data_IF_173517876948
#
_entry.id   IF_173517876948
#
_cell.length_a   1.000
_cell.length_b   1.000
_cell.length_c   1.000
_cell.angle_alpha   90.00
_cell.angle_beta   90.00
_cell.angle_gamma   90.00
#
_symmetry.space_group_name_H-M   'P 1'
#
loop_
_entity.id
_entity.type
_entity.pdbx_description
1 polymer ?
#
# COMPACT_ATOMS: atom_id res chain seq x y z
N UNK A 1 8.42 -2.84 -12.36
CA UNK A 1 6.81 -3.52 -12.07
C UNK A 1 7.33 -4.19 -13.80
N UNK A 2 7.50 -5.80 -13.18
CA UNK A 2 6.94 -6.46 -14.49
C UNK A 2 6.12 -6.22 -15.77
N UNK A 3 6.54 -6.15 -16.85
CA UNK A 3 5.49 -5.79 -17.71
C UNK A 3 4.16 -6.82 -17.81
N UNK A 4 3.15 -6.35 -17.93
CA UNK A 4 1.56 -6.90 -17.81
C UNK A 4 1.14 -6.82 -16.00
N UNK A 5 1.91 -6.07 -15.48
CA UNK A 5 1.24 -5.88 -13.82
C UNK A 5 0.06 -5.55 -13.93
N UNK A 6 -0.62 -6.16 -12.87
CA UNK A 6 -2.23 -5.64 -12.46
C UNK A 6 -1.77 -4.85 -11.22
N UNK A 7 -2.08 -3.42 -11.24
CA UNK A 7 -2.34 -2.48 -10.46
C UNK A 7 -3.54 -2.69 -9.30
N UNK A 8 -3.90 -2.65 -8.25
CA UNK A 8 -4.94 -3.17 -7.45
C UNK A 8 -5.02 -1.81 -6.75
N UNK A 9 -6.27 -0.69 -6.72
CA UNK A 9 -6.17 0.49 -5.64
C UNK A 9 -7.41 0.45 -4.96
N UNK A 10 -7.42 1.20 -4.30
CA UNK A 10 -8.73 1.44 -3.38
C UNK A 10 -9.46 2.86 -4.44
N UNK A 11 -10.65 2.92 -3.74
CA UNK A 11 -11.50 4.08 -4.49
C UNK A 11 -11.38 5.70 -4.21
N UNK A 12 -10.03 5.73 -3.72
CA UNK A 12 -9.27 7.35 -3.34
C UNK A 12 -9.16 7.89 -4.49
N UNK A 13 -10.16 9.55 -4.14
CA UNK A 13 -10.47 10.19 -5.08
C UNK A 13 -9.29 10.43 -6.63
N UNK A 14 -8.06 10.74 -5.60
CA UNK A 14 -6.56 10.85 -6.11
C UNK A 14 -6.25 9.42 -7.05
N UNK A 15 -6.34 8.57 -6.79
CA UNK A 15 -6.24 7.25 -7.44
C UNK A 15 -7.08 7.05 -9.14
N UNK A 16 -8.50 8.16 -9.21
CA UNK A 16 -9.04 7.87 -10.75
C UNK A 16 -8.48 9.13 -11.23
N UNK A 17 -7.26 9.89 -10.86
CA UNK A 17 -6.95 11.12 -11.93
C UNK A 17 -6.58 10.25 -13.22
N UNK A 18 -6.79 11.21 -14.03
CA UNK A 18 -6.16 10.72 -15.72
C UNK A 18 -4.48 10.62 -15.29
N UNK A 19 -3.81 11.24 -14.99
CA UNK A 19 -2.83 11.02 -14.41
C UNK A 19 -2.10 9.88 -14.37
N UNK A 20 -2.61 9.36 -13.34
CA UNK A 20 -2.41 7.89 -12.90
C UNK A 20 -2.67 6.96 -13.71
N UNK A 21 -3.59 6.71 -14.94
CA UNK A 21 -4.42 6.23 -15.24
C UNK A 21 -2.83 6.21 -17.17
N UNK A 22 -3.09 7.20 -17.09
CA UNK A 22 -1.58 7.24 -18.30
C UNK A 22 -0.68 6.77 -18.01
N UNK A 23 -0.02 7.08 -16.32
CA UNK A 23 1.21 6.24 -15.81
C UNK A 23 1.08 4.89 -16.14
N UNK A 24 -0.01 4.51 -15.82
CA UNK A 24 0.15 2.62 -16.02
C UNK A 24 0.06 2.44 -17.29
N UNK A 25 -1.09 2.95 -17.95
CA UNK A 25 -0.43 3.08 -19.55
C UNK A 25 0.82 3.00 -19.84
N UNK A 26 1.48 3.53 -19.89
CA UNK A 26 2.89 4.21 -20.10
C UNK A 26 3.74 2.65 -19.56
N UNK A 27 3.22 2.32 -18.40
CA UNK A 27 4.19 1.29 -18.58
C UNK A 27 3.85 -0.04 -18.30
N UNK A 28 2.95 -0.46 -19.46
CA UNK A 28 2.16 -1.33 -20.10
C UNK A 28 1.65 -2.50 -18.79
N UNK A 29 1.31 -1.70 -17.48
CA UNK A 29 0.48 -2.11 -16.54
C UNK A 29 -1.22 -2.30 -16.40
N UNK A 30 -1.77 -3.09 -16.31
CA UNK A 30 -3.33 -2.68 -16.30
C UNK A 30 -3.64 -2.24 -14.51
N UNK A 31 -4.90 -1.31 -14.37
CA UNK A 31 -5.10 -0.73 -12.98
C UNK A 31 -6.60 -1.29 -12.88
N UNK A 32 -6.99 -1.99 -11.51
CA UNK A 32 -7.64 -2.85 -11.39
C UNK A 32 -8.04 -1.84 -9.56
N UNK A 33 -9.61 -1.36 -9.98
CA UNK A 33 -10.30 -0.27 -8.89
C UNK A 33 -10.89 -1.69 -7.96
N UNK A 34 -10.95 -1.54 -6.73
CA UNK A 34 -11.70 -2.41 -5.63
C UNK A 34 -13.20 -1.91 -5.70
N UNK A 35 -14.41 -2.88 -5.55
CA UNK A 35 -15.73 -2.37 -5.40
C UNK A 35 -15.34 -1.57 -3.81
N UNK A 36 -16.36 -0.71 -4.15
CA UNK A 36 -16.92 0.57 -3.11
C UNK A 36 -16.83 -0.15 -1.45
N UNK A 37 -15.86 0.64 -0.16
CA UNK A 37 -16.32 -0.01 0.89
C UNK A 37 -15.63 -1.61 0.86
N UNK A 38 -14.79 -1.63 0.38
CA UNK A 38 -14.44 -3.42 0.75
C UNK A 38 -12.77 -3.38 0.96
N UNK A 39 -12.23 -2.93 1.92
CA UNK A 39 -11.03 -2.84 2.76
C UNK A 39 -10.66 -4.86 2.75
N UNK A 40 -11.64 -5.06 3.35
CA UNK A 40 -11.32 -7.10 2.80
C UNK A 40 -10.56 -7.64 1.36
N UNK A 41 -11.26 -6.94 0.72
CA UNK A 41 -10.81 -7.22 -0.40
C UNK A 41 -9.04 -6.59 -0.86
N UNK A 42 -9.03 -5.19 0.22
CA UNK A 42 -7.29 -4.90 -0.32
C UNK A 42 -6.32 -5.51 0.52
N UNK A 43 -5.73 -6.12 0.07
CA UNK A 43 -4.45 -7.17 0.62
C UNK A 43 -3.84 -6.35 1.50
N UNK A 44 -3.42 -5.22 1.60
CA UNK A 44 -1.91 -4.26 2.34
C UNK A 44 -2.99 -4.22 3.88
N UNK A 45 -3.96 -3.97 3.39
CA UNK A 45 -4.77 -3.97 5.01
C UNK A 45 -4.47 -4.57 6.18
N UNK A 46 -4.32 -6.38 5.50
CA UNK A 46 -3.50 -6.91 6.69
C UNK A 46 -2.48 -6.99 7.25
N UNK A 47 -1.01 -6.16 5.52
CA UNK A 47 -0.04 -5.67 5.66
C UNK A 47 0.01 -4.67 7.21
N UNK A 48 -0.83 -3.82 6.85
CA UNK A 48 -0.67 -2.47 7.94
C UNK A 48 -1.05 -3.44 9.39
N UNK A 49 -2.04 -3.83 9.34
CA UNK A 49 -2.77 -4.30 10.49
C UNK A 49 -1.22 -5.13 11.49
N UNK A 50 -0.47 -6.00 10.54
CA UNK A 50 0.61 -6.74 10.92
C UNK A 50 1.61 -5.74 11.20
N UNK A 51 2.14 -4.62 10.16
CA UNK A 51 3.01 -3.55 10.62
C UNK A 51 2.40 -2.88 12.32
N UNK A 52 1.51 -2.29 12.45
CA UNK A 52 1.34 -1.62 13.39
C UNK A 52 1.45 -2.07 14.77
N UNK A 53 1.08 -3.29 15.05
CA UNK A 53 1.29 -4.44 16.09
C UNK A 53 2.79 -4.31 16.11
N UNK A 54 3.78 -4.80 15.51
CA UNK A 54 5.12 -4.65 15.67
C UNK A 54 5.66 -3.34 15.98
N UNK A 55 5.32 -2.28 15.32
CA UNK A 55 5.34 -0.85 15.80
C UNK A 55 4.93 -0.72 17.27
N UNK A 56 3.97 -1.09 17.45
CA UNK A 56 3.34 -0.80 18.45
C UNK A 56 4.66 -1.33 19.74
N UNK A 57 5.29 -2.40 19.38
CA UNK A 57 5.94 -3.17 20.62
C UNK A 57 7.49 -2.76 20.44
N UNK A 58 7.78 -1.54 19.63
CA UNK A 58 9.33 -1.11 19.38
C UNK A 58 9.50 0.28 19.78
N UNK A 59 8.11 1.02 19.68
CA UNK A 59 7.64 2.35 19.84
C UNK A 59 8.29 2.95 21.26
N UNK A 60 8.47 2.19 22.33
CA UNK A 60 8.42 2.64 23.69
C UNK A 60 9.54 3.09 23.83
N UNK A 61 10.70 2.60 22.67
CA UNK A 61 12.56 2.83 22.88
C UNK A 61 12.71 3.69 21.47
N UNK A 62 11.53 4.03 20.89
CA UNK A 62 12.01 5.07 19.58
C UNK A 62 11.55 6.29 18.83
N UNK A 63 11.98 7.38 19.38
CA UNK A 63 11.53 8.89 19.23
C UNK A 63 11.09 8.75 17.91
N UNK A 64 11.54 8.01 16.53
CA UNK A 64 11.10 8.73 15.50
C UNK A 64 10.70 7.58 14.94
N UNK A 65 9.23 7.80 14.09
CA UNK A 65 8.38 6.69 13.85
C UNK A 65 9.25 6.11 12.23
N UNK A 66 9.98 6.83 11.74
CA UNK A 66 10.96 6.53 10.83
C UNK A 66 11.51 5.16 10.94
N UNK A 67 11.99 5.51 12.14
CA UNK A 67 13.34 4.59 12.07
C UNK A 67 12.06 2.69 12.58
N UNK A 68 11.11 3.13 13.46
CA UNK A 68 10.06 1.88 13.64
C UNK A 68 9.45 1.67 12.20
N UNK A 69 9.03 2.48 11.65
CA UNK A 69 8.75 1.83 10.14
C UNK A 69 9.98 0.90 9.42
N UNK A 70 11.19 1.59 9.02
CA UNK A 70 12.21 1.12 8.62
C UNK A 70 12.64 -0.37 9.31
N UNK A 71 12.62 -0.37 10.81
CA UNK A 71 12.90 -1.88 11.40
C UNK A 71 12.17 -2.45 11.34
N UNK A 72 10.55 -2.48 10.89
CA UNK A 72 9.54 -3.75 10.74
C UNK A 72 9.50 -3.91 9.72
N UNK A 73 9.67 -3.20 8.75
CA UNK A 73 10.04 -3.22 6.91
C UNK A 73 10.51 -4.50 6.80
N UNK A 74 11.70 -4.37 7.66
CA UNK A 74 13.04 -5.43 7.67
C UNK A 74 13.11 -6.39 8.07
N UNK A 75 11.86 -6.96 8.53
CA UNK A 75 11.21 -8.07 9.49
C UNK A 75 10.09 -8.94 9.06
N UNK A 76 9.41 -7.97 7.81
CA UNK A 76 8.14 -8.44 7.12
C UNK A 76 8.88 -9.59 6.34
#
# INVERSE_FOLDING_TARGET
MPKNSLVVMDNASFHKSEKTKELVKKFSCRLLFLPPYSPDLNPIEKFWASMKAKIKKIADGIKRLSVCVETVFQTI
#
